data_IF_251943553335
#
_entry.id   IF_251943553335
#
_cell.length_a   1.000
_cell.length_b   1.000
_cell.length_c   1.000
_cell.angle_alpha   90.00
_cell.angle_beta   90.00
_cell.angle_gamma   90.00
#
_symmetry.space_group_name_H-M   'P 1'
#
loop_
_entity.id
_entity.type
_entity.pdbx_description
1 polymer ?
#
# COMPACT_ATOMS: atom_id res chain seq x y z
N UNK A 1 27.77 -5.90 15.36
CA UNK A 1 29.08 -5.82 14.28
C UNK A 1 30.04 -4.75 14.75
N UNK A 2 31.43 -5.14 14.48
CA UNK A 2 32.68 -4.08 14.58
C UNK A 2 33.34 -4.61 13.99
N UNK A 3 34.26 -3.54 12.82
CA UNK A 3 35.63 -4.17 12.43
C UNK A 3 36.49 -3.32 13.27
N UNK A 4 37.74 -4.25 13.58
CA UNK A 4 38.79 -3.72 14.21
C UNK A 4 39.89 -3.34 13.41
N UNK A 5 40.14 -2.21 12.88
CA UNK A 5 41.83 -1.59 11.96
C UNK A 5 42.22 -0.50 12.99
N UNK A 6 43.42 -0.82 12.62
CA UNK A 6 44.96 0.10 13.47
C UNK A 6 44.12 0.04 15.21
N UNK A 7 43.84 -0.61 15.42
CA UNK A 7 43.50 -0.41 16.98
C UNK A 7 41.94 0.14 17.64
N UNK A 8 41.75 0.41 16.11
CA UNK A 8 39.93 1.27 16.14
C UNK A 8 38.91 0.59 15.80
N UNK A 9 37.78 0.30 17.04
CA UNK A 9 36.64 -0.64 16.58
C UNK A 9 36.02 0.48 15.95
N UNK A 10 35.61 0.35 14.67
CA UNK A 10 34.58 0.77 13.72
C UNK A 10 33.46 -0.06 13.59
N UNK A 11 32.57 1.18 13.89
CA UNK A 11 30.99 0.23 14.24
C UNK A 11 30.20 0.97 12.94
N UNK A 12 29.84 -0.11 11.71
CA UNK A 12 28.40 0.47 11.01
C UNK A 12 28.17 1.79 10.99
N UNK A 13 27.98 2.83 10.24
CA UNK A 13 26.36 3.63 10.19
C UNK A 13 25.38 3.08 9.73
N UNK A 14 23.76 3.40 10.67
CA UNK A 14 22.92 2.83 10.30
C UNK A 14 22.07 3.69 9.61
N UNK A 15 21.66 3.46 8.25
CA UNK A 15 20.63 4.32 7.69
C UNK A 15 19.24 3.81 7.30
N UNK A 16 18.22 4.31 8.25
CA UNK A 16 16.80 3.97 8.51
C UNK A 16 15.80 5.29 7.32
N UNK A 17 14.91 4.11 6.48
CA UNK A 17 13.87 4.93 5.64
C UNK A 17 12.77 4.62 5.86
N UNK A 18 11.64 5.12 5.97
CA UNK A 18 10.59 4.99 6.48
C UNK A 18 9.28 5.93 6.17
N UNK A 19 8.46 5.68 5.44
CA UNK A 19 7.44 6.55 5.34
C UNK A 19 6.59 7.24 6.38
N UNK A 20 6.46 6.46 7.56
CA UNK A 20 5.95 6.46 8.36
C UNK A 20 6.79 6.46 9.58
N UNK A 21 6.85 7.63 10.52
CA UNK A 21 7.60 6.93 11.75
C UNK A 21 7.10 8.37 12.64
N UNK A 22 6.63 7.68 14.15
CA UNK A 22 6.82 8.92 15.44
C UNK A 22 7.66 7.97 16.17
N UNK A 23 8.11 9.20 16.65
CA UNK A 23 9.20 8.95 17.97
C UNK A 23 10.57 7.93 17.58
N UNK A 24 11.16 8.52 16.48
CA UNK A 24 12.37 7.96 15.65
C UNK A 24 13.65 7.49 16.88
N UNK A 25 13.97 8.68 17.62
CA UNK A 25 14.51 8.46 18.75
C UNK A 25 14.34 6.95 19.61
N UNK A 26 13.42 6.97 20.08
CA UNK A 26 13.33 5.39 20.63
C UNK A 26 13.65 4.37 19.80
N UNK A 27 12.56 4.30 18.89
CA UNK A 27 13.00 2.91 17.75
C UNK A 27 14.41 3.38 17.72
N UNK A 28 15.09 3.96 17.28
CA UNK A 28 16.67 3.60 16.81
C UNK A 28 17.33 3.46 17.68
N UNK A 29 16.70 4.04 19.42
CA UNK A 29 17.32 3.45 20.76
C UNK A 29 17.40 1.85 21.06
N UNK A 30 15.73 1.54 20.73
CA UNK A 30 15.86 -0.06 20.78
C UNK A 30 15.94 -1.00 19.74
N UNK A 31 15.85 -0.80 18.55
CA UNK A 31 16.46 -1.46 17.42
C UNK A 31 17.77 -1.60 17.43
N UNK A 32 18.49 -0.39 17.78
CA UNK A 32 20.51 -0.23 17.27
C UNK A 32 20.93 -0.39 18.47
N UNK A 33 20.38 0.02 19.76
CA UNK A 33 21.61 0.51 21.08
C UNK A 33 22.21 1.69 20.94
N UNK A 34 21.56 2.36 19.84
CA UNK A 34 22.23 3.43 19.75
C UNK A 34 21.12 4.82 20.33
N UNK A 35 21.79 5.68 21.38
CA UNK A 35 21.90 7.11 21.84
C UNK A 35 21.94 8.44 20.57
N UNK A 36 22.83 8.22 19.71
CA UNK A 36 23.04 9.05 19.11
C UNK A 36 22.73 8.76 17.63
N UNK A 37 21.62 9.65 17.27
CA UNK A 37 20.84 9.50 15.82
C UNK A 37 20.66 11.15 15.12
N UNK A 38 20.33 10.97 14.41
CA UNK A 38 19.88 12.07 13.31
C UNK A 38 19.26 12.63 12.37
N UNK A 39 17.59 12.99 12.71
CA UNK A 39 16.55 12.93 11.66
C UNK A 39 16.67 13.80 10.26
N UNK A 40 16.32 12.89 9.05
CA UNK A 40 16.26 13.48 8.10
C UNK A 40 15.35 13.56 7.21
N UNK A 41 14.44 14.25 7.16
CA UNK A 41 14.54 15.88 7.04
C UNK A 41 14.55 16.63 8.58
N UNK A 42 15.04 17.34 9.33
CA UNK A 42 15.37 17.64 10.23
C UNK A 42 14.05 18.46 10.47
N UNK A 43 13.72 18.59 11.65
CA UNK A 43 11.53 19.07 12.27
C UNK A 43 12.08 21.11 11.99
N UNK A 44 11.06 21.50 11.06
CA UNK A 44 10.78 22.79 10.70
C UNK A 44 9.80 23.02 11.60
N UNK A 45 10.17 24.92 11.67
CA UNK A 45 8.64 25.48 12.02
C UNK A 45 7.39 24.97 11.33
N UNK A 46 7.28 25.00 10.14
CA UNK A 46 6.19 23.86 9.25
C UNK A 46 6.22 23.01 8.59
N UNK A 47 5.44 22.03 8.86
CA UNK A 47 5.29 20.94 8.24
C UNK A 47 5.01 21.16 6.44
N UNK A 48 5.00 21.96 6.34
CA UNK A 48 3.79 22.15 5.14
C UNK A 48 5.53 23.03 4.02
N UNK A 49 6.01 23.37 4.96
CA UNK A 49 7.40 24.74 4.34
C UNK A 49 8.37 24.26 5.02
N UNK A 50 9.73 23.62 4.47
CA UNK A 50 11.19 23.53 5.43
C UNK A 50 11.68 23.76 3.67
N UNK A 51 13.36 23.88 4.42
CA UNK A 51 14.27 23.87 3.59
C UNK A 51 14.68 22.81 2.28
N UNK A 52 13.77 21.12 2.80
CA UNK A 52 13.65 20.23 2.02
C UNK A 52 12.76 19.91 1.62
N UNK A 53 11.42 20.38 1.78
CA UNK A 53 10.28 19.95 1.39
C UNK A 53 10.02 21.26 1.29
N UNK A 54 8.87 21.31 0.29
CA UNK A 54 7.67 22.46 -0.14
C UNK A 54 6.57 22.08 -0.62
N UNK A 55 5.16 21.87 0.54
CA UNK A 55 4.13 21.47 0.29
C UNK A 55 3.28 22.61 -0.70
N UNK A 56 3.10 21.84 -1.93
CA UNK A 56 2.22 22.86 -3.00
C UNK A 56 0.49 23.00 -2.36
N UNK A 57 0.23 23.83 -2.09
CA UNK A 57 -1.12 23.79 -1.99
C UNK A 57 -2.44 23.58 -3.05
N UNK A 58 -2.65 22.52 -2.66
CA UNK A 58 -4.04 22.41 -4.09
C UNK A 58 -5.06 23.19 -4.08
N UNK A 59 -5.35 24.06 -4.84
CA UNK A 59 -6.73 24.89 -4.96
C UNK A 59 -7.54 24.90 -4.35
N UNK A 60 -7.67 25.85 -3.60
CA UNK A 60 -8.50 25.68 -2.09
C UNK A 60 -10.03 26.38 -2.75
N UNK A 61 -10.35 26.01 -3.95
CA UNK A 61 -11.59 25.84 -4.37
C UNK A 61 -11.59 24.47 -4.93
N UNK A 62 -12.84 23.71 -4.01
CA UNK A 62 -13.67 22.44 -3.81
C UNK A 62 -13.10 22.11 -5.79
N UNK A 63 -12.73 20.90 -5.80
CA UNK A 63 -12.44 20.55 -7.40
C UNK A 63 -14.04 19.65 -7.51
N UNK A 64 -15.06 19.97 -6.68
CA UNK A 64 -16.07 19.54 -7.04
C UNK A 64 -17.03 20.77 -7.97
N UNK A 65 -16.54 22.04 -7.38
CA UNK A 65 -17.16 22.82 -8.53
C UNK A 65 -15.95 23.62 -10.02
N UNK A 66 -15.02 22.81 -9.99
CA UNK A 66 -14.21 22.60 -11.18
C UNK A 66 -14.29 22.58 -12.54
N UNK A 67 -14.29 23.39 -13.14
CA UNK A 67 -14.70 23.12 -14.86
C UNK A 67 -13.64 22.22 -15.02
N UNK A 68 -14.24 20.93 -15.82
CA UNK A 68 -13.34 19.75 -17.07
C UNK A 68 -11.80 20.94 -17.48
N UNK A 69 -12.14 21.87 -17.94
CA UNK A 69 -10.86 22.70 -18.49
C UNK A 69 -10.09 22.85 -17.22
N UNK A 70 -10.52 23.48 -15.79
CA UNK A 70 -9.33 23.86 -15.00
C UNK A 70 -8.66 22.77 -14.49
N UNK A 71 -9.51 20.85 -14.24
CA UNK A 71 -8.82 20.04 -13.74
C UNK A 71 -7.53 19.71 -15.12
N UNK A 72 -8.06 19.35 -16.71
CA UNK A 72 -7.07 19.62 -17.66
C UNK A 72 -5.78 20.84 -17.51
N UNK A 73 -5.98 21.79 -16.88
CA UNK A 73 -5.12 22.58 -16.94
C UNK A 73 -4.19 21.90 -15.99
N UNK A 74 -4.67 21.92 -14.73
CA UNK A 74 -4.04 21.37 -13.39
C UNK A 74 -3.23 20.28 -14.01
N UNK A 75 -3.28 19.43 -14.55
CA UNK A 75 -2.36 18.19 -15.35
C UNK A 75 -1.59 18.83 -16.01
N UNK A 76 -2.18 19.56 -17.27
CA UNK A 76 -1.27 20.13 -17.79
C UNK A 76 0.13 20.65 -17.69
N UNK A 77 -0.21 21.37 -16.73
CA UNK A 77 0.94 22.44 -15.88
C UNK A 77 1.70 21.95 -14.98
N UNK A 78 2.15 20.81 -15.42
CA UNK A 78 3.16 20.04 -14.68
C UNK A 78 2.58 20.05 -13.09
N UNK A 79 1.55 19.89 -12.31
CA UNK A 79 1.22 20.42 -10.87
C UNK A 79 1.08 18.22 -10.75
N UNK A 80 1.49 18.37 -9.75
CA UNK A 80 2.48 17.36 -9.09
C UNK A 80 0.68 16.66 -8.86
N UNK A 81 0.83 14.60 -9.48
CA UNK A 81 -0.52 13.90 -8.94
C UNK A 81 -0.60 14.48 -7.46
N UNK A 82 -2.26 14.14 -6.89
CA UNK A 82 -3.12 14.02 -5.77
C UNK A 82 -3.79 13.09 -5.49
N UNK A 83 -4.18 12.91 -4.07
CA UNK A 83 -5.19 12.33 -3.93
C UNK A 83 -6.64 12.22 -3.41
N UNK A 84 -7.59 12.25 -3.73
CA UNK A 84 -8.87 12.50 -3.62
C UNK A 84 -9.53 11.29 -2.77
N UNK A 85 -9.59 11.44 -1.90
CA UNK A 85 -10.50 10.65 -0.62
C UNK A 85 -11.98 10.68 -0.86
N UNK A 86 -12.55 9.38 -1.07
CA UNK A 86 -14.02 9.69 -0.91
C UNK A 86 -14.15 8.45 0.18
N UNK A 87 -15.32 8.99 1.51
CA UNK A 87 -15.75 7.94 2.10
C UNK A 87 -17.00 7.55 1.64
N UNK A 88 -17.52 6.51 1.89
CA UNK A 88 -18.70 5.84 1.83
C UNK A 88 -19.67 4.94 3.11
N UNK A 89 -20.20 5.04 3.47
CA UNK A 89 -20.82 4.51 4.72
C UNK A 89 -22.79 4.37 3.93
N UNK A 90 -23.28 3.52 3.83
CA UNK A 90 -24.56 3.11 3.43
C UNK A 90 -25.00 2.68 4.90
N UNK A 91 -26.11 3.75 5.57
CA UNK A 91 -26.56 3.28 6.36
C UNK A 91 -28.09 2.35 6.11
N UNK A 92 -28.04 1.11 6.87
CA UNK A 92 -29.63 0.01 6.38
C UNK A 92 -29.26 -1.26 5.10
N UNK A 93 -27.73 -0.94 5.12
CA UNK A 93 -27.09 -1.69 4.13
C UNK A 93 -26.09 -2.64 4.75
N UNK A 94 -25.76 -3.38 4.14
CA UNK A 94 -24.46 -4.82 3.95
C UNK A 94 -23.32 -3.74 3.40
N UNK A 95 -22.38 -4.08 3.72
CA UNK A 95 -20.90 -3.87 3.56
C UNK A 95 -21.23 -4.40 2.23
N UNK A 96 -21.35 -5.80 1.66
CA UNK A 96 -20.95 -6.80 0.64
C UNK A 96 -22.18 -5.84 0.05
N UNK A 97 -23.14 -5.53 -0.07
CA UNK A 97 -24.28 -4.34 -0.83
C UNK A 97 -23.76 -3.55 -1.32
N UNK A 98 -22.87 -2.88 -0.74
CA UNK A 98 -22.24 -1.62 -1.06
C UNK A 98 -21.41 -1.57 -1.65
N UNK A 99 -20.72 -2.75 -1.26
CA UNK A 99 -18.98 -2.90 -2.25
C UNK A 99 -19.98 -3.99 -3.98
N UNK A 100 -21.04 -4.50 -3.98
CA UNK A 100 -21.05 -5.14 -5.16
C UNK A 100 -21.90 -3.59 -6.32
N UNK A 101 -22.18 -2.72 -5.34
CA UNK A 101 -23.10 -1.29 -6.29
C UNK A 101 -21.90 -0.65 -6.28
N UNK A 102 -20.83 -0.53 -5.79
CA UNK A 102 -19.40 0.80 -5.61
C UNK A 102 -18.39 -0.31 -6.78
N UNK A 103 -18.61 -1.31 -6.99
CA UNK A 103 -17.35 -2.10 -7.76
C UNK A 103 -18.35 -2.20 -9.11
N UNK A 104 -19.21 -2.11 -9.14
CA UNK A 104 -20.20 -2.60 -10.51
C UNK A 104 -20.16 -1.16 -11.08
N UNK A 105 -20.61 0.05 -10.52
CA UNK A 105 -20.43 1.46 -10.59
C UNK A 105 -19.21 1.78 -11.33
N UNK A 106 -18.12 1.47 -11.02
CA UNK A 106 -16.93 2.08 -10.84
C UNK A 106 -16.41 1.21 -12.09
N UNK A 107 -16.28 -0.01 -12.26
CA UNK A 107 -16.10 -1.02 -13.13
C UNK A 107 -16.47 -0.61 -14.84
N UNK A 108 -17.98 -0.28 -14.44
CA UNK A 108 -18.68 0.24 -15.91
C UNK A 108 -18.56 1.61 -16.58
N UNK A 109 -18.60 2.50 -15.63
CA UNK A 109 -18.07 3.83 -15.38
C UNK A 109 -16.47 4.39 -16.51
N UNK A 110 -15.90 3.38 -15.91
CA UNK A 110 -14.47 3.23 -16.42
C UNK A 110 -14.10 2.96 -17.56
N UNK A 111 -15.23 1.90 -18.27
CA UNK A 111 -15.05 1.41 -19.24
C UNK A 111 -15.92 2.41 -20.31
N UNK A 112 -16.88 3.13 -19.79
CA UNK A 112 -17.61 4.22 -20.17
C UNK A 112 -16.35 5.53 -21.02
N UNK A 113 -15.95 5.72 -20.13
CA UNK A 113 -14.92 6.94 -20.20
C UNK A 113 -13.89 6.60 -21.16
N UNK A 114 -13.62 5.32 -21.21
CA UNK A 114 -12.60 4.71 -22.32
C UNK A 114 -13.03 4.87 -23.48
N UNK A 115 -14.17 4.52 -23.68
CA UNK A 115 -15.19 4.72 -25.05
C UNK A 115 -15.51 6.18 -25.13
N UNK A 116 -15.34 6.97 -24.58
CA UNK A 116 -15.23 8.91 -25.28
C UNK A 116 -13.83 8.98 -25.53
N UNK A 117 -13.44 9.54 -26.81
CA UNK A 117 -12.46 9.68 -27.84
C UNK A 117 -11.60 10.86 -27.05
N UNK A 118 -12.53 11.88 -26.09
CA UNK A 118 -11.63 12.77 -24.82
C UNK A 118 -10.73 11.98 -23.99
N UNK A 119 -11.82 11.47 -23.01
CA UNK A 119 -10.35 10.85 -22.01
C UNK A 119 -9.88 9.55 -22.29
N UNK A 120 -9.49 8.83 -23.83
CA UNK A 120 -8.76 8.06 -23.88
C UNK A 120 -7.19 8.08 -23.69
N UNK A 121 -6.50 8.79 -23.68
CA UNK A 121 -5.08 8.87 -23.07
C UNK A 121 -5.72 9.00 -21.45
N UNK A 122 -6.40 9.25 -20.99
CA UNK A 122 -6.21 9.59 -19.28
C UNK A 122 -6.87 8.27 -18.75
N UNK A 123 -7.49 7.01 -19.27
CA UNK A 123 -8.48 6.38 -18.49
C UNK A 123 -7.74 5.08 -18.02
N UNK A 124 -6.43 5.20 -18.61
CA UNK A 124 -5.39 3.81 -18.40
C UNK A 124 -5.16 3.67 -16.60
N UNK A 125 -5.00 4.96 -15.95
CA UNK A 125 -4.91 4.96 -14.18
C UNK A 125 -6.27 4.37 -13.47
N UNK A 126 -7.26 4.54 -14.07
CA UNK A 126 -8.90 4.58 -13.69
C UNK A 126 -9.30 3.06 -13.80
N UNK A 127 -8.72 2.34 -15.04
CA UNK A 127 -9.50 1.01 -15.93
C UNK A 127 -8.94 -0.34 -15.09
N UNK A 128 -8.01 -0.01 -14.10
CA UNK A 128 -7.93 -1.40 -13.19
C UNK A 128 -7.79 -0.77 -11.71
N UNK A 129 -9.19 -1.40 -11.15
CA UNK A 129 -9.38 -1.21 -9.52
C UNK A 129 -8.30 -2.28 -8.59
N UNK A 130 -7.83 -1.03 -7.82
CA UNK A 130 -7.62 -2.18 -6.34
C UNK A 130 -8.41 -2.22 -5.30
N UNK A 131 -8.34 -3.06 -4.96
CA UNK A 131 -9.33 -3.30 -3.81
C UNK A 131 -8.41 -4.25 -2.55
N UNK A 132 -8.36 -2.89 -1.36
CA UNK A 132 -7.92 -3.44 -0.46
C UNK A 132 -8.80 -4.13 0.76
N UNK A 133 -8.11 -5.17 1.82
CA UNK A 133 -9.16 -5.52 2.62
C UNK A 133 -8.06 -5.73 3.59
N UNK A 134 -8.84 -5.22 4.95
CA UNK A 134 -8.15 -5.37 6.24
C UNK A 134 -8.00 -6.98 6.72
N UNK A 135 -8.29 -8.09 6.01
CA UNK A 135 -8.43 -9.56 6.63
C UNK A 135 -8.52 -10.40 5.39
N UNK A 136 -7.68 -11.91 5.21
CA UNK A 136 -7.59 -12.49 4.28
C UNK A 136 -9.71 -13.07 4.14
N UNK A 137 -9.99 -13.44 5.42
CA UNK A 137 -11.32 -13.57 5.38
C UNK A 137 -12.24 -12.61 4.53
N UNK A 138 -12.47 -11.55 5.09
CA UNK A 138 -13.16 -10.17 4.36
C UNK A 138 -13.12 -10.34 2.33
N UNK A 139 -11.83 -10.40 2.06
CA UNK A 139 -11.16 -10.16 0.80
C UNK A 139 -11.37 -11.85 0.29
N UNK A 140 -11.39 -13.34 0.56
CA UNK A 140 -11.77 -14.15 0.28
C UNK A 140 -13.95 -13.98 0.01
N UNK A 141 -13.87 -13.20 0.50
CA UNK A 141 -15.72 -12.99 0.38
C UNK A 141 -15.99 -12.09 -0.62
N UNK A 142 -14.82 -11.19 -0.88
CA UNK A 142 -14.86 -10.43 -1.93
C UNK A 142 -14.74 -10.81 -3.85
N UNK A 143 -13.59 -12.38 -3.41
CA UNK A 143 -13.86 -12.87 -4.57
C UNK A 143 -15.20 -13.59 -5.10
N UNK A 144 -15.64 -14.51 -4.24
CA UNK A 144 -16.89 -14.75 -4.62
C UNK A 144 -17.71 -13.50 -5.48
N UNK A 145 -18.07 -12.22 -4.58
CA UNK A 145 -18.68 -10.92 -5.51
C UNK A 145 -18.30 -10.58 -6.82
N UNK A 146 -16.96 -10.51 -6.70
CA UNK A 146 -16.55 -10.47 -7.85
C UNK A 146 -16.94 -11.33 -9.33
N UNK A 147 -16.83 -12.47 -8.55
CA UNK A 147 -17.47 -13.39 -9.90
C UNK A 147 -18.94 -13.79 -10.19
N UNK A 148 -19.81 -13.48 -9.19
CA UNK A 148 -21.28 -13.56 -9.60
C UNK A 148 -22.01 -12.52 -9.71
N UNK A 149 -21.80 -11.90 -8.13
CA UNK A 149 -22.89 -10.88 -8.19
C UNK A 149 -22.72 -9.33 -8.06
N UNK A 150 -21.06 -8.83 -8.63
CA UNK A 150 -20.53 -7.86 -9.03
C UNK A 150 -20.31 -7.89 -10.54
N UNK A 151 -20.23 -9.16 -11.07
CA UNK A 151 -20.56 -9.28 -12.83
C UNK A 151 -22.43 -8.99 -13.18
N UNK A 152 -23.36 -9.82 -12.31
CA UNK A 152 -24.50 -9.55 -12.65
C UNK A 152 -25.00 -8.11 -12.33
N UNK A 153 -24.32 -7.34 -11.50
CA UNK A 153 -24.87 -6.28 -10.95
C UNK A 153 -24.40 -4.84 -12.41
N UNK A 154 -23.15 -5.37 -13.30
CA UNK A 154 -22.82 -4.84 -13.90
C UNK A 154 -23.52 -4.59 -15.29
N UNK A 155 -24.00 -5.73 -15.24
CA UNK A 155 -25.57 -5.75 -16.36
C UNK A 155 -26.36 -4.85 -15.97
N UNK A 156 -27.03 -4.18 -14.93
CA UNK A 156 -27.99 -3.50 -14.28
C UNK A 156 -27.64 -2.24 -14.72
N UNK A 157 -26.84 -2.04 -13.99
CA UNK A 157 -25.85 -0.81 -14.18
C UNK A 157 -25.90 -0.20 -15.90
N UNK A 158 -25.40 -1.17 -16.29
CA UNK A 158 -25.27 -0.85 -17.88
C UNK A 158 -26.58 -0.69 -18.64
N UNK A 159 -27.37 -1.23 -17.86
CA UNK A 159 -29.36 -0.67 -18.38
C UNK A 159 -29.47 0.51 -18.23
N UNK A 160 -29.25 0.89 -16.74
CA UNK A 160 -29.39 1.91 -16.00
C UNK A 160 -29.04 3.01 -16.72
N UNK A 161 -28.21 2.98 -17.24
CA UNK A 161 -27.47 4.24 -17.50
C UNK A 161 -27.39 4.63 -19.23
N UNK A 162 -27.53 3.26 -19.86
CA UNK A 162 -27.96 3.16 -21.56
C UNK A 162 -26.36 3.28 -21.92
N UNK A 163 -25.12 2.39 -20.86
CA UNK A 163 -24.13 2.34 -21.66
C UNK A 163 -24.20 1.46 -23.14
N UNK A 164 -23.43 1.88 -23.73
CA UNK A 164 -23.00 1.03 -25.00
C UNK A 164 -22.41 0.03 -24.87
N UNK A 165 -21.49 -0.42 -24.26
CA UNK A 165 -21.04 -2.04 -24.07
C UNK A 165 -21.34 -2.16 -21.93
N UNK A 166 -21.26 -3.67 -22.41
CA UNK A 166 -21.11 -3.84 -20.89
C UNK A 166 -19.50 -4.32 -20.28
N UNK A 167 -18.96 -3.53 -19.26
CA UNK A 167 -17.95 -4.34 -18.49
C UNK A 167 -17.85 -5.60 -18.46
N UNK A 168 -17.16 -6.81 -19.16
CA UNK A 168 -17.14 -7.96 -18.73
C UNK A 168 -15.74 -8.23 -17.98
N UNK A 169 -15.80 -9.12 -16.94
CA UNK A 169 -14.50 -9.50 -15.65
C UNK A 169 -14.06 -11.09 -16.51
N UNK A 170 -13.15 -10.39 -17.03
CA UNK A 170 -12.75 -11.75 -17.34
C UNK A 170 -11.31 -12.73 -15.78
N UNK A 171 -11.53 -14.14 -15.74
CA UNK A 171 -11.05 -14.81 -14.82
C UNK A 171 -9.56 -14.63 -14.67
N UNK A 172 -9.13 -13.88 -15.68
CA UNK A 172 -7.39 -13.52 -16.01
C UNK A 172 -7.28 -12.53 -15.92
N UNK A 173 -8.48 -11.52 -16.24
CA UNK A 173 -8.34 -10.30 -15.17
C UNK A 173 -8.77 -10.01 -13.73
N UNK A 174 -8.95 -10.70 -12.88
CA UNK A 174 -9.11 -10.30 -11.88
C UNK A 174 -7.76 -11.47 -11.44
N UNK A 175 -7.24 -10.75 -9.95
CA UNK A 175 -6.18 -11.16 -8.99
C UNK A 175 -6.10 -10.93 -7.74
N UNK A 176 -5.87 -11.85 -7.06
CA UNK A 176 -5.47 -12.12 -5.61
C UNK A 176 -4.10 -11.61 -5.33
N UNK A 177 -3.76 -10.53 -4.36
CA UNK A 177 -2.67 -10.33 -4.22
C UNK A 177 -2.58 -10.46 -2.39
N UNK A 178 -2.01 -11.53 -1.60
CA UNK A 178 -2.33 -12.15 -0.60
C UNK A 178 -0.52 -13.20 0.24
N UNK A 179 -0.69 -13.14 1.27
CA UNK A 179 0.18 -14.10 1.53
C UNK A 179 0.08 -15.27 1.34
N UNK A 180 -1.26 -16.08 0.66
CA UNK A 180 -0.97 -17.19 -0.02
C UNK A 180 -0.36 -17.25 -0.86
N UNK A 181 -0.07 -16.30 -1.85
CA UNK A 181 0.87 -16.52 -3.27
C UNK A 181 2.55 -16.44 -2.94
N UNK A 182 2.72 -17.51 -3.56
CA UNK A 182 4.81 -17.23 -2.96
C UNK A 182 5.30 -16.27 -3.87
N UNK A 183 6.20 -15.76 -3.79
CA UNK A 183 7.22 -14.99 -3.68
C UNK A 183 7.42 -14.54 -5.60
N UNK A 184 7.49 -15.68 -5.73
CA UNK A 184 7.84 -15.68 -7.48
C UNK A 184 6.46 -15.30 -8.26
N UNK A 185 5.85 -15.92 -8.18
CA UNK A 185 4.05 -15.34 -8.40
C UNK A 185 3.79 -13.52 -8.32
N UNK A 186 4.34 -13.11 -7.40
CA UNK A 186 4.03 -11.52 -6.60
C UNK A 186 5.16 -10.71 -8.10
N UNK A 187 6.05 -11.04 -8.97
CA UNK A 187 6.89 -10.85 -9.58
C UNK A 187 5.53 -10.69 -10.90
N UNK A 188 5.28 -11.70 -11.67
CA UNK A 188 4.52 -11.59 -12.63
C UNK A 188 3.08 -10.97 -12.54
N UNK A 189 3.11 -10.74 -11.14
CA UNK A 189 1.59 -10.20 -11.19
C UNK A 189 1.97 -8.68 -10.99
N UNK A 190 2.87 -8.38 -10.43
CA UNK A 190 3.20 -6.67 -10.96
C UNK A 190 3.82 -6.25 -12.31
N UNK A 191 4.70 -7.25 -13.04
CA UNK A 191 4.61 -6.92 -14.10
C UNK A 191 3.20 -7.04 -14.82
N UNK A 192 2.22 -7.55 -14.71
CA UNK A 192 1.13 -7.76 -15.72
C UNK A 192 0.38 -6.36 -14.81
N UNK A 193 0.37 -6.06 -13.94
CA UNK A 193 -0.17 -4.70 -13.05
C UNK A 193 0.14 -3.43 -13.77
N UNK A 194 1.46 -3.73 -13.94
CA UNK A 194 2.24 -2.44 -14.93
C UNK A 194 1.51 -2.25 -16.67
N UNK A 195 0.79 -2.67 -17.03
CA UNK A 195 0.61 -3.43 -18.32
C UNK A 195 -0.15 -2.18 -18.99
N UNK A 196 -0.58 -1.40 -19.22
CA UNK A 196 -1.73 -0.14 -19.56
C UNK A 196 -2.98 -0.80 -20.13
N UNK A 197 -3.84 -0.22 -20.31
CA UNK A 197 -5.13 -0.42 -21.02
C UNK A 197 -4.66 -0.28 -22.25
N UNK A 198 -5.37 -0.96 -23.27
CA UNK A 198 -5.04 -0.55 -24.90
C UNK A 198 -6.87 -0.54 -25.65
N UNK A 199 -7.50 0.87 -25.91
CA UNK A 199 -8.53 0.11 -26.35
C UNK A 199 -8.40 -0.60 -27.65
N UNK A 200 -7.19 -0.32 -28.86
CA UNK A 200 -7.64 -1.38 -29.65
C UNK A 200 -6.89 -2.53 -29.42
N UNK A 201 -6.49 -3.29 -28.39
CA UNK A 201 -6.33 -4.67 -28.09
C UNK A 201 -7.81 -5.79 -27.84
N UNK A 202 -8.34 -6.75 -28.22
CA UNK A 202 -9.46 -7.30 -28.09
C UNK A 202 -9.49 -7.90 -26.88
N UNK A 203 -8.30 -8.82 -26.36
CA UNK A 203 -7.96 -8.91 -24.83
C UNK A 203 -7.15 -8.09 -25.06
N UNK A 204 -7.53 -6.96 -23.29
CA UNK A 204 -6.64 -6.58 -22.39
C UNK A 204 -5.25 -7.46 -21.85
N UNK A 205 -4.21 -6.40 -21.66
CA UNK A 205 -3.14 -7.56 -21.06
C UNK A 205 -3.51 -7.42 -20.05
N UNK A 206 -4.17 -6.13 -19.08
CA UNK A 206 -4.03 -5.33 -17.79
C UNK A 206 -5.22 -6.11 -17.17
N UNK A 207 -4.99 -5.94 -15.80
CA UNK A 207 -6.34 -6.65 -14.63
C UNK A 207 -7.34 -5.19 -15.12
N UNK A 208 -8.38 -6.19 -14.96
CA UNK A 208 -9.57 -5.65 -14.70
C UNK A 208 -9.13 -5.16 -12.67
N UNK A 209 -9.52 -6.36 -12.22
CA UNK A 209 -9.41 -5.84 -10.68
C UNK A 209 -8.43 -6.68 -9.89
N UNK A 210 -7.37 -6.01 -8.67
CA UNK A 210 -6.76 -7.02 -7.72
C UNK A 210 -7.24 -6.85 -6.69
N UNK A 211 -7.71 -7.57 -5.86
CA UNK A 211 -7.85 -7.83 -4.50
C UNK A 211 -6.61 -7.70 -3.66
N UNK A 212 -6.46 -7.40 -2.61
CA UNK A 212 -5.40 -7.86 -1.94
C UNK A 212 -5.41 -7.03 0.14
N UNK A 213 -4.32 -7.62 0.44
CA UNK A 213 -4.50 -7.24 1.79
C UNK A 213 -3.03 -6.40 2.27
N UNK A 214 -2.36 -6.40 2.89
CA UNK A 214 -1.45 -6.02 3.40
C UNK A 214 -0.22 -6.08 2.73
N UNK A 215 -0.26 -7.35 1.71
CA UNK A 215 0.83 -7.44 0.77
C UNK A 215 1.30 -6.25 0.09
N UNK A 216 -0.07 -5.39 -0.28
CA UNK A 216 0.28 -4.31 -1.13
C UNK A 216 0.96 -3.40 -0.99
N UNK A 217 0.80 -3.24 0.69
CA UNK A 217 1.79 -1.94 1.15
C UNK A 217 3.26 -2.47 1.25
N UNK A 218 3.58 -3.23 1.32
CA UNK A 218 5.07 -4.00 1.02
C UNK A 218 5.23 -4.30 -0.63
N UNK A 219 6.36 -3.82 -1.29
CA UNK A 219 7.19 -3.66 -2.50
C UNK A 219 6.23 -3.52 -3.99
N UNK A 220 5.14 -3.35 -3.92
CA UNK A 220 4.42 -2.83 -5.13
C UNK A 220 4.25 -1.31 -5.57
N UNK A 221 4.90 -0.66 -6.16
CA UNK A 221 5.98 -0.16 -7.00
C UNK A 221 5.19 0.23 -8.22
N UNK A 222 4.01 0.30 -8.77
CA UNK A 222 3.21 0.22 -10.23
C UNK A 222 2.73 1.63 -9.86
N UNK A 223 3.52 2.67 -10.71
CA UNK A 223 3.06 4.24 -10.56
C UNK A 223 1.89 4.38 -11.57
N UNK A 224 1.47 3.79 -12.57
CA UNK A 224 0.09 4.13 -13.56
C UNK A 224 -1.16 4.22 -12.41
N UNK A 225 -1.14 3.39 -11.68
CA UNK A 225 -2.52 2.94 -10.91
C UNK A 225 -3.34 4.47 -10.13
N UNK A 226 -3.73 4.57 -10.43
CA UNK A 226 -5.11 5.82 -9.73
C UNK A 226 -6.63 5.76 -9.21
N UNK A 227 -6.85 4.34 -9.11
CA UNK A 227 -7.94 3.96 -8.44
C UNK A 227 -7.62 2.81 -7.43
N UNK A 228 -8.52 2.88 -6.18
CA UNK A 228 -8.19 2.22 -5.56
C UNK A 228 -10.10 2.14 -4.65
N UNK A 229 -9.67 0.80 -3.55
CA UNK A 229 -10.91 0.57 -3.35
C UNK A 229 -10.50 0.34 -1.96
N UNK A 230 -10.74 0.94 -0.69
CA UNK A 230 -10.27 0.39 0.84
C UNK A 230 -11.62 0.13 1.86
N UNK A 231 -11.94 -1.32 1.80
CA UNK A 231 -12.52 -1.95 2.61
C UNK A 231 -12.82 -1.85 4.51
N UNK A 232 -13.39 -1.07 4.44
CA UNK A 232 -12.73 -0.50 6.32
C UNK A 232 -11.63 0.18 6.38
N UNK A 233 -11.42 1.08 6.79
CA UNK A 233 -10.01 1.86 6.96
C UNK A 233 -9.80 0.59 8.17
N UNK A 234 -7.91 0.49 7.75
CA UNK A 234 -6.99 -0.07 8.47
C UNK A 234 -7.15 0.66 10.01
N UNK A 235 -7.15 -0.15 11.12
CA UNK A 235 -6.80 -0.17 12.19
C UNK A 235 -5.56 1.13 12.58
N UNK A 236 -4.41 0.77 12.23
CA UNK A 236 -3.04 1.73 12.07
C UNK A 236 -3.25 2.65 10.86
N UNK A 237 -2.87 3.90 10.96
CA UNK A 237 -3.10 4.89 10.03
C UNK A 237 -1.77 4.84 9.39
N UNK A 238 -0.61 4.36 9.70
CA UNK A 238 0.64 4.13 8.89
C UNK A 238 0.17 2.90 7.94
N UNK A 239 -0.73 1.91 7.81
CA UNK A 239 -1.28 1.21 7.63
C UNK A 239 -1.84 1.73 6.13
N UNK A 240 -2.47 2.66 6.52
CA UNK A 240 -3.82 3.09 5.82
C UNK A 240 -3.40 4.10 4.90
N UNK A 241 -2.30 4.91 4.84
CA UNK A 241 -0.88 5.90 4.17
C UNK A 241 -0.30 5.10 3.74
N UNK A 242 0.11 3.88 3.89
CA UNK A 242 0.94 3.01 3.24
C UNK A 242 0.11 2.32 2.20
N UNK A 243 -1.00 1.62 2.32
CA UNK A 243 -1.75 0.93 1.74
C UNK A 243 -2.14 1.98 0.53
N UNK A 244 -2.92 3.16 0.35
CA UNK A 244 -3.35 4.36 -0.20
C UNK A 244 -2.37 5.21 -0.95
N UNK A 245 -1.11 4.98 -0.51
CA UNK A 245 0.16 5.35 -1.37
C UNK A 245 0.34 4.79 -2.50
N UNK A 246 -0.60 3.88 -2.59
CA UNK A 246 -0.01 3.01 -3.85
C UNK A 246 -0.70 3.47 -5.34
N UNK A 247 -1.48 4.69 -4.92
CA UNK A 247 -2.52 4.95 -6.40
C UNK A 247 -2.01 6.58 -6.06
N UNK A 248 -2.50 6.94 -7.18
CA UNK A 248 -1.98 8.59 -7.51
C UNK A 248 -0.83 9.05 -7.32
N UNK A 249 0.14 8.35 -7.82
CA UNK A 249 1.48 8.49 -8.04
C UNK A 249 1.80 9.67 -9.35
N UNK A 250 1.72 8.96 -10.32
CA UNK A 250 2.00 9.64 -11.99
C UNK A 250 0.98 10.19 -11.90
N UNK A 251 -0.47 10.06 -11.88
CA UNK A 251 -2.25 10.82 -12.01
C UNK A 251 -2.54 10.60 -10.73
N UNK A 252 -3.59 11.54 -11.09
CA UNK A 252 -4.30 11.84 -10.07
C UNK A 252 -5.16 10.78 -9.35
N UNK A 253 -5.44 10.50 -7.84
CA UNK A 253 -5.72 8.85 -7.62
C UNK A 253 -6.49 9.41 -6.85
N UNK A 254 -7.95 8.15 -6.94
CA UNK A 254 -8.92 8.11 -6.04
C UNK A 254 -8.95 7.12 -5.84
N UNK A 255 -9.66 7.04 -4.44
CA UNK A 255 -9.68 6.48 -3.03
C UNK A 255 -10.56 6.33 -2.52
N UNK A 256 -11.68 4.83 -2.54
CA UNK A 256 -13.27 4.91 -1.87
C UNK A 256 -13.13 4.03 -1.10
N UNK A 257 -13.09 4.83 0.23
CA UNK A 257 -13.10 4.10 1.57
C UNK A 257 -14.19 3.25 2.12
N UNK A 258 -14.97 2.77 2.15
CA UNK A 258 -16.15 1.68 2.46
C UNK A 258 -15.89 1.04 3.97
N UNK A 259 -16.97 2.34 4.82
CA UNK A 259 -17.02 2.33 6.02
C UNK A 259 -18.21 1.45 6.34
N UNK A 260 -18.01 0.60 7.60
CA UNK A 260 -19.64 -0.24 7.82
C UNK A 260 -20.60 0.43 8.98
N UNK A 261 -21.25 0.74 8.88
CA UNK A 261 -22.19 1.56 9.44
C UNK A 261 -22.35 0.46 11.04
N UNK A 262 -22.32 -0.50 10.99
CA UNK A 262 -22.51 -1.11 11.82
C UNK A 262 -21.07 -1.29 12.98
N UNK A 263 -20.25 -1.51 12.43
CA UNK A 263 -19.20 -0.73 13.21
C UNK A 263 -18.65 0.64 14.01
N UNK A 264 -18.56 0.19 15.38
CA UNK A 264 -18.76 2.17 16.16
C UNK A 264 -17.38 2.57 15.46
N UNK A 265 -16.50 1.85 15.30
CA UNK A 265 -15.00 2.79 14.77
C UNK A 265 -15.27 3.83 13.76
N UNK A 266 -16.03 2.40 12.12
CA UNK A 266 -15.67 2.84 10.93
C UNK A 266 -16.95 4.27 11.13
N UNK A 267 -17.78 3.62 11.83
CA UNK A 267 -18.88 4.80 11.68
C UNK A 267 -18.35 5.98 12.33
N UNK A 268 -17.11 6.01 13.68
CA UNK A 268 -16.39 7.24 13.83
C UNK A 268 -15.19 8.17 12.87
N UNK A 269 -14.91 6.92 12.29
CA UNK A 269 -13.95 7.31 11.11
C UNK A 269 -14.83 8.08 9.97
N UNK A 270 -16.14 7.66 9.72
CA UNK A 270 -16.64 8.39 8.76
C UNK A 270 -17.15 10.03 8.91
N UNK A 271 -17.89 10.20 10.73
CA UNK A 271 -18.54 11.30 11.01
C UNK A 271 -16.91 11.77 10.76
N UNK A 272 -15.54 11.72 10.85
CA UNK A 272 -14.51 12.17 11.52
C UNK A 272 -14.03 12.68 9.79
N UNK A 273 -14.43 12.16 8.61
CA UNK A 273 -13.62 11.94 7.61
C UNK A 273 -12.56 13.04 7.04
N UNK A 274 -13.26 14.56 7.40
CA UNK A 274 -12.59 15.71 6.21
C UNK A 274 -11.61 15.88 7.54
N UNK A 275 -12.28 15.84 8.60
CA UNK A 275 -11.16 16.80 9.77
C UNK A 275 -10.06 15.22 9.58
N UNK A 276 -9.97 14.08 9.77
CA UNK A 276 -8.66 13.10 9.79
C UNK A 276 -8.04 13.12 8.47
N UNK A 277 -8.84 13.07 7.41
CA UNK A 277 -7.67 13.30 6.04
C UNK A 277 -7.46 14.62 5.18
N UNK A 278 -7.73 15.56 6.12
CA UNK A 278 -6.99 16.84 5.96
C UNK A 278 -5.69 16.72 7.35
N UNK A 279 -5.98 15.85 7.76
CA UNK A 279 -4.44 15.87 8.72
C UNK A 279 -3.65 14.24 8.96
N UNK A 280 -4.40 13.34 8.23
CA UNK A 280 -3.34 12.08 8.37
C UNK A 280 -2.36 11.58 8.43
N UNK A 281 -1.47 12.67 8.43
CA UNK A 281 -0.05 11.97 8.78
C UNK A 281 0.53 12.47 10.29
N UNK A 282 -0.84 13.59 10.95
CA UNK A 282 -0.23 13.63 11.98
C UNK A 282 -0.89 12.44 13.39
N UNK A 283 -1.60 11.87 12.45
CA UNK A 283 -2.53 10.59 12.86
C UNK A 283 -1.31 9.57 13.45
N UNK A 284 -0.30 9.20 12.53
CA UNK A 284 0.58 8.19 12.50
C UNK A 284 0.82 7.92 14.28
N UNK A 285 0.63 6.88 14.87
CA UNK A 285 1.01 6.12 16.17
C UNK A 285 2.66 5.48 16.00
N UNK A 286 2.87 6.11 17.69
CA UNK A 286 4.46 5.95 17.85
C UNK A 286 4.31 4.25 17.87
N UNK A 287 4.98 3.55 17.22
CA UNK A 287 5.19 2.39 17.48
C UNK A 287 6.53 1.86 18.21
N UNK A 288 6.45 0.63 18.99
CA UNK A 288 7.35 0.16 19.96
C UNK A 288 8.20 -0.50 19.72
N UNK A 289 9.11 -0.56 19.38
CA UNK A 289 10.64 -1.55 19.37
C UNK A 289 10.68 -2.31 20.51
N UNK A 290 10.43 -3.77 20.44
CA UNK A 290 10.69 -4.45 21.74
C UNK A 290 11.35 -5.71 21.08
N UNK A 291 12.32 -5.48 20.78
CA UNK A 291 13.67 -6.94 20.25
C UNK A 291 13.19 -7.38 21.14
N UNK A 292 13.81 -8.01 22.34
CA UNK A 292 13.94 -8.90 23.68
C UNK A 292 12.20 -9.38 23.88
N UNK A 293 11.44 -8.51 23.56
CA UNK A 293 10.00 -9.58 24.01
C UNK A 293 9.95 -11.09 23.67
N UNK A 294 9.80 -12.05 25.03
CA UNK A 294 9.47 -13.20 24.96
C UNK A 294 9.07 -13.82 22.92
N UNK A 295 7.93 -13.27 22.73
CA UNK A 295 6.70 -13.64 21.27
C UNK A 295 8.58 -13.62 20.02
N UNK A 296 9.37 -12.37 20.20
CA UNK A 296 9.91 -11.78 19.23
C UNK A 296 11.46 -12.86 19.61
N UNK A 297 11.71 -12.99 20.85
CA UNK A 297 12.98 -14.04 20.87
C UNK A 297 12.50 -15.78 20.38
N UNK A 298 11.69 -15.83 20.94
CA UNK A 298 10.68 -17.36 20.73
C UNK A 298 11.33 -17.37 19.02
N UNK A 299 11.09 -16.35 17.96
CA UNK A 299 11.01 -16.64 16.62
C UNK A 299 11.96 -15.97 16.15
N UNK A 300 12.98 -15.27 16.83
CA UNK A 300 14.56 -14.96 16.02
C UNK A 300 15.75 -15.37 16.51
N UNK A 301 16.00 -15.75 17.87
CA UNK A 301 16.86 -16.59 18.54
C UNK A 301 17.75 -17.74 17.49
N UNK A 302 16.83 -18.44 17.26
CA UNK A 302 17.74 -19.04 16.41
C UNK A 302 18.23 -18.60 15.19
N UNK A 303 17.63 -17.53 14.02
CA UNK A 303 18.13 -16.96 13.67
C UNK A 303 19.60 -16.08 13.70
N UNK A 304 19.22 -15.50 15.14
CA UNK A 304 20.66 -14.47 15.52
C UNK A 304 21.91 -15.74 16.01
N UNK A 305 21.31 -17.08 16.51
CA UNK A 305 22.20 -17.85 16.94
C UNK A 305 22.97 -18.26 15.53
N UNK A 306 22.24 -18.78 14.70
CA UNK A 306 22.98 -19.26 13.20
C UNK A 306 23.68 -18.18 12.99
N UNK A 307 23.29 -16.65 12.84
CA UNK A 307 24.01 -15.75 12.09
C UNK A 307 25.74 -15.06 12.96
N UNK A 308 25.10 -15.34 14.03
CA UNK A 308 26.49 -15.00 15.47
C UNK A 308 27.36 -16.20 14.83
N UNK A 309 26.68 -17.50 14.57
CA UNK A 309 28.08 -18.83 14.52
C UNK A 309 28.61 -18.21 12.99
N UNK A 310 28.17 -17.87 12.03
CA UNK A 310 28.79 -17.50 10.46
C UNK A 310 29.54 -16.70 10.66
N UNK A 311 29.44 -15.41 11.39
CA UNK A 311 29.93 -14.06 11.51
C UNK A 311 30.96 -14.38 12.38
N UNK A 312 31.54 -15.65 13.35
CA UNK A 312 32.71 -15.45 14.22
C UNK A 312 33.17 -16.74 13.62
N UNK A 313 32.60 -17.50 13.23
CA UNK A 313 33.17 -18.98 13.09
C UNK A 313 33.85 -18.85 11.04
N UNK A 314 34.88 -18.50 11.07
CA UNK A 314 35.11 -18.69 9.49
C UNK A 314 35.09 -19.98 9.33
N UNK A 315 34.66 -21.09 9.30
CA UNK A 315 34.54 -22.32 8.25
C UNK A 315 33.29 -22.05 7.97
N UNK A 316 32.30 -21.48 8.40
CA UNK A 316 30.72 -20.89 8.94
C UNK A 316 30.53 -19.68 7.83
N UNK A 317 31.37 -18.79 7.33
CA UNK A 317 31.28 -17.83 6.54
C UNK A 317 30.58 -18.09 5.34
N UNK A 318 30.56 -19.16 4.42
CA UNK A 318 30.45 -19.28 3.11
C UNK A 318 29.28 -19.86 2.95
N UNK A 319 28.41 -19.89 1.74
CA UNK A 319 26.94 -20.17 1.05
C UNK A 319 27.32 -21.60 1.97
N UNK A 320 28.17 -22.74 1.52
CA UNK A 320 28.27 -23.76 2.21
C UNK A 320 28.70 -23.86 3.21
N UNK A 321 29.02 -23.09 4.14
CA UNK A 321 29.54 -23.59 5.49
C UNK A 321 28.59 -24.29 6.45
N UNK A 322 27.05 -23.98 6.52
CA UNK A 322 25.77 -24.71 7.07
C UNK A 322 26.67 -26.36 7.56
N UNK A 323 27.52 -27.17 6.24
CA UNK A 323 28.05 -28.29 6.41
C UNK A 323 28.65 -28.92 7.58
N UNK A 324 29.62 -27.60 7.74
CA UNK A 324 30.90 -27.87 8.68
C UNK A 324 30.37 -27.68 10.49
N UNK A 325 28.85 -27.55 10.63
CA UNK A 325 27.99 -27.14 11.99
C UNK A 325 29.12 -28.05 12.58
N UNK A 326 28.93 -29.35 12.44
CA UNK A 326 29.38 -30.36 13.68
C UNK A 326 30.84 -30.16 13.32
N UNK A 327 31.26 -29.50 13.06
CA UNK A 327 33.27 -29.42 13.02
C UNK A 327 33.46 -28.00 14.02
N UNK A 328 32.41 -27.56 14.72
CA UNK A 328 32.93 -26.31 15.55
C UNK A 328 33.08 -26.93 17.08
N UNK A 329 33.95 -26.73 17.60
CA UNK A 329 34.15 -26.83 18.84
C UNK A 329 33.75 -26.29 19.63
N UNK A 330 33.35 -26.88 21.20
CA UNK A 330 32.40 -26.32 22.15
C UNK A 330 32.89 -25.00 22.79
N UNK A 331 34.40 -25.11 22.63
CA UNK A 331 35.18 -23.79 22.77
C UNK A 331 34.99 -22.36 21.84
N UNK A 332 35.10 -22.60 20.65
CA UNK A 332 34.33 -21.72 19.95
C UNK A 332 33.08 -21.50 19.78
N UNK A 333 32.06 -22.36 20.63
CA UNK A 333 30.64 -22.53 21.13
C UNK A 333 30.47 -21.14 22.15
N UNK A 334 31.24 -21.18 22.93
CA UNK A 334 31.47 -20.78 24.43
C UNK A 334 31.92 -19.74 24.07
N UNK A 335 32.66 -18.88 23.32
CA UNK A 335 33.22 -17.81 22.91
C UNK A 335 32.19 -17.11 22.36
N UNK A 336 31.64 -17.29 21.68
CA UNK A 336 30.05 -16.45 21.19
C UNK A 336 29.15 -16.33 22.43
N UNK A 337 29.64 -14.96 22.50
CA UNK A 337 29.07 -13.82 23.91
C UNK A 337 28.55 -13.09 23.11
#
# INVERSE_FOLDING_TARGET
CCIEKNGKKIRPKYIVSTATIRNAGEQIKFLYGRNEFAQFPPSGFDTRDSFFIKEVPLPTEHLVDASEEKISRMISDGKKPFRQYAGICASGQSVKTTLIRLYSIILQTALDIAKEPEYEDYIDPYYTLIGYFNSIRELGGAVRLLDDDIASRIRVVKNKYNSSEQRYLSFEGKKEITSRIPSWDIAQVLEKLAISYDKNKEKQGCYDVVIATNMIAVGMDVDRLGLMSVVGQPKQNSEYIQATSRVGRQHPGIIFTVYNPYRPRDLSNYENFVGFHSQMYRYVEGTTATPFAARARDRVLHALVVSLLRLQVETMADNGGASNINDISDEQIKDIK
#
